data_IF_459628350709
#
_entry.id   IF_459628350709
#
_cell.length_a   1.000
_cell.length_b   1.000
_cell.length_c   1.000
_cell.angle_alpha   90.00
_cell.angle_beta   90.00
_cell.angle_gamma   90.00
#
_symmetry.space_group_name_H-M   'P 1'
#
loop_
_entity.id
_entity.type
_entity.pdbx_description
1 polymer ?
#
# COMPACT_ATOMS: atom_id res chain seq x y z
N UNK A 1 27.65 -1.06 20.14
CA UNK A 1 27.15 -0.89 19.11
C UNK A 1 26.02 -1.82 19.34
N UNK A 2 25.45 -1.92 18.91
CA UNK A 2 24.25 -3.10 18.63
C UNK A 2 23.96 -3.28 17.03
N UNK A 3 24.69 -4.07 16.58
CA UNK A 3 24.66 -4.68 15.64
C UNK A 3 23.35 -5.31 14.77
N UNK A 4 23.02 -4.38 13.48
CA UNK A 4 21.44 -4.54 12.89
C UNK A 4 20.89 -3.54 13.43
N UNK A 5 21.01 -2.62 13.98
CA UNK A 5 20.15 -1.23 14.25
C UNK A 5 20.37 -0.39 12.82
N UNK A 6 19.49 -0.18 12.04
CA UNK A 6 19.20 0.38 10.68
C UNK A 6 19.28 2.00 11.20
N UNK A 7 20.17 2.08 10.73
CA UNK A 7 20.92 3.91 11.23
C UNK A 7 20.18 4.79 10.02
N UNK A 8 19.27 5.71 9.52
CA UNK A 8 18.73 6.36 8.99
C UNK A 8 19.45 8.06 9.44
N UNK A 9 19.68 8.49 7.97
CA UNK A 9 20.03 10.17 7.93
C UNK A 9 19.43 11.00 6.82
N UNK A 10 19.32 11.93 7.00
CA UNK A 10 18.91 13.23 6.50
C UNK A 10 19.38 14.64 6.27
N UNK A 11 20.13 14.81 5.13
CA UNK A 11 21.15 15.87 5.99
C UNK A 11 21.81 15.73 6.77
N UNK A 12 22.49 14.67 6.49
CA UNK A 12 23.36 14.05 7.81
C UNK A 12 22.81 13.62 9.20
N UNK A 13 21.69 14.41 9.60
CA UNK A 13 21.16 13.76 10.90
C UNK A 13 20.25 13.05 11.42
N UNK A 14 20.43 12.25 11.92
CA UNK A 14 19.80 10.90 12.40
C UNK A 14 18.38 11.02 12.56
N UNK A 15 17.08 10.13 12.04
CA UNK A 15 16.00 10.65 12.33
C UNK A 15 15.60 8.98 11.88
N UNK A 16 14.43 8.97 12.41
CA UNK A 16 13.51 7.44 11.98
C UNK A 16 13.56 6.93 10.74
N UNK A 17 13.45 5.81 10.39
CA UNK A 17 12.55 5.34 8.81
C UNK A 17 11.47 5.50 8.37
N UNK A 18 11.13 5.86 9.37
CA UNK A 18 9.47 6.46 8.64
C UNK A 18 9.69 8.37 8.38
N UNK A 19 10.37 9.15 8.58
CA UNK A 19 10.51 10.29 8.54
C UNK A 19 11.59 10.39 6.74
N UNK A 20 11.60 9.37 6.10
CA UNK A 20 12.05 9.79 4.85
C UNK A 20 10.54 9.47 4.01
N UNK A 21 9.82 9.01 4.34
CA UNK A 21 8.15 9.48 4.01
C UNK A 21 8.39 10.71 3.30
N UNK A 22 8.71 11.92 4.17
CA UNK A 22 8.35 13.26 4.39
C UNK A 22 9.13 13.92 2.99
N UNK A 23 10.13 13.43 2.60
CA UNK A 23 11.05 13.37 1.74
C UNK A 23 10.92 12.98 0.18
N UNK A 24 10.67 11.59 0.27
CA UNK A 24 10.18 10.86 -0.91
C UNK A 24 9.41 10.07 -0.98
N UNK A 25 8.03 10.36 -2.00
CA UNK A 25 6.99 9.29 -2.36
C UNK A 25 7.60 7.90 -3.25
N UNK A 26 8.03 7.05 -2.92
CA UNK A 26 8.33 5.92 -3.15
C UNK A 26 7.29 4.53 -3.80
N UNK A 27 7.03 4.21 -4.62
CA UNK A 27 6.04 2.71 -5.29
C UNK A 27 7.12 2.14 -5.66
N UNK A 28 6.52 0.88 -5.91
CA UNK A 28 6.99 -0.98 -6.50
C UNK A 28 6.21 -1.39 -6.77
N UNK A 29 6.53 -2.18 -7.66
CA UNK A 29 6.10 -3.23 -8.47
C UNK A 29 6.93 -4.50 -8.46
N UNK A 30 6.58 -5.48 -8.01
CA UNK A 30 7.60 -6.61 -8.17
C UNK A 30 6.51 -7.76 -8.74
N UNK A 31 7.47 -8.63 -9.88
CA UNK A 31 6.91 -10.02 -9.47
C UNK A 31 6.19 -11.01 -8.62
N UNK A 32 6.59 -10.73 -7.31
CA UNK A 32 6.32 -11.46 -6.32
C UNK A 32 4.43 -10.52 -5.93
N UNK A 33 4.28 -9.70 -6.45
CA UNK A 33 3.29 -8.77 -6.19
C UNK A 33 2.01 -9.33 -7.05
N UNK A 34 2.25 -10.20 -8.20
CA UNK A 34 0.99 -10.76 -8.95
C UNK A 34 0.27 -11.81 -8.26
N UNK A 35 0.61 -12.11 -7.25
CA UNK A 35 -0.77 -12.84 -6.35
C UNK A 35 -1.86 -11.70 -5.22
N UNK A 36 -1.63 -10.77 -5.68
CA UNK A 36 -1.85 -10.08 -4.38
C UNK A 36 -3.10 -10.36 -4.42
N UNK A 37 -4.17 -10.44 -4.97
CA UNK A 37 -5.71 -10.48 -5.37
C UNK A 37 -6.26 -11.94 -4.23
N UNK A 38 -5.22 -12.94 -4.68
CA UNK A 38 -5.43 -14.29 -3.72
C UNK A 38 -4.81 -14.16 -2.90
N UNK A 39 -3.90 -12.94 -2.21
CA UNK A 39 -3.08 -13.13 -1.17
C UNK A 39 -3.75 -13.25 0.81
N UNK A 40 -4.04 -13.11 1.12
CA UNK A 40 -4.41 -12.60 2.70
C UNK A 40 -4.49 -11.58 2.68
N UNK A 41 -5.60 -11.21 3.74
CA UNK A 41 -6.24 -9.99 3.87
C UNK A 41 -5.12 -8.80 4.34
N UNK A 42 -4.25 -9.81 5.00
CA UNK A 42 -3.09 -8.89 6.01
C UNK A 42 -2.21 -8.39 4.33
N UNK A 43 -1.98 -9.30 3.92
CA UNK A 43 -0.79 -8.68 2.38
C UNK A 43 -1.59 -7.73 1.74
N UNK A 44 -3.00 -8.06 1.62
CA UNK A 44 -3.30 -6.45 1.29
C UNK A 44 -3.47 -5.26 1.85
N UNK A 45 -3.78 -5.50 3.10
CA UNK A 45 -3.86 -3.95 4.13
C UNK A 45 -1.74 -3.28 3.93
N UNK A 46 -1.17 -4.73 4.03
CA UNK A 46 -0.02 -4.22 3.63
C UNK A 46 0.40 -3.25 2.20
N UNK A 47 -0.21 -3.75 1.51
CA UNK A 47 -0.35 -3.42 -0.14
C UNK A 47 -0.70 -1.63 0.40
N UNK A 48 -2.00 -1.68 0.66
CA UNK A 48 -2.67 -0.72 1.14
C UNK A 48 -2.03 0.42 1.44
N UNK A 49 -1.13 -0.16 3.02
CA UNK A 49 -0.53 0.48 3.53
C UNK A 49 0.80 1.40 2.94
N UNK A 50 0.81 0.22 2.48
CA UNK A 50 2.44 1.16 1.49
C UNK A 50 2.09 2.22 0.49
N UNK A 51 0.75 2.27 -0.14
CA UNK A 51 0.29 3.20 -1.28
C UNK A 51 0.06 4.21 -0.26
N UNK A 52 -0.55 4.36 0.07
CA UNK A 52 -0.94 5.22 1.38
C UNK A 52 0.25 6.10 2.55
N UNK A 53 1.21 5.13 2.44
CA UNK A 53 2.24 6.28 2.86
C UNK A 53 2.88 7.20 1.86
N UNK A 54 3.21 7.03 0.77
CA UNK A 54 3.33 7.64 -0.59
C UNK A 54 2.72 8.80 -0.58
N UNK A 55 1.15 8.86 -0.19
CA UNK A 55 0.13 9.99 -0.79
C UNK A 55 0.23 10.60 0.91
N UNK A 56 0.72 10.28 1.71
CA UNK A 56 0.54 10.85 3.40
C UNK A 56 1.41 10.33 4.04
N UNK A 57 2.48 11.19 4.47
CA UNK A 57 3.31 10.80 5.06
C UNK A 57 3.68 10.73 6.96
N UNK A 58 2.70 11.02 6.99
CA UNK A 58 2.26 10.69 8.49
C UNK A 58 1.44 9.73 9.02
N UNK A 59 1.21 8.69 7.74
CA UNK A 59 0.42 7.19 7.85
C UNK A 59 1.32 6.59 8.87
N UNK A 60 2.82 6.35 8.81
CA UNK A 60 3.67 5.73 8.73
C UNK A 60 3.46 5.66 10.30
N UNK A 61 3.40 6.75 10.92
CA UNK A 61 3.52 7.47 12.65
C UNK A 61 1.62 6.88 13.01
N UNK A 62 0.98 6.86 11.85
CA UNK A 62 -0.42 6.37 13.11
C UNK A 62 -0.68 5.02 13.27
N UNK A 63 0.10 4.47 12.06
CA UNK A 63 0.23 2.74 11.60
C UNK A 63 0.68 2.43 12.86
N UNK A 64 2.01 2.68 13.01
CA UNK A 64 2.77 2.51 14.50
C UNK A 64 2.06 2.54 15.68
N UNK A 65 1.47 4.31 16.32
CA UNK A 65 0.73 4.43 17.08
C UNK A 65 -0.78 3.35 17.37
N UNK A 66 -1.25 2.66 16.26
CA UNK A 66 -2.31 2.35 16.24
C UNK A 66 -1.64 0.40 16.39
N UNK A 67 -0.26 -0.06 15.93
CA UNK A 67 -0.35 -1.25 16.75
C UNK A 67 0.17 -0.81 18.05
N UNK A 68 0.58 0.08 18.14
CA UNK A 68 0.64 -0.36 20.00
C UNK A 68 0.11 -0.12 20.58
N UNK A 69 -1.00 0.37 20.66
CA UNK A 69 -2.22 0.74 20.78
C UNK A 69 -3.26 -1.26 21.06
N UNK A 70 -3.33 -1.20 19.60
CA UNK A 70 -3.82 -2.85 19.76
C UNK A 70 -3.36 -3.77 20.45
N UNK A 71 -1.89 -4.07 20.41
CA UNK A 71 -0.81 -5.14 21.06
C UNK A 71 -1.00 -4.95 22.27
N UNK A 72 -1.25 -3.87 23.04
CA UNK A 72 -1.81 -3.21 24.31
C UNK A 72 -2.74 -3.79 24.51
N UNK A 73 -3.85 -3.71 24.15
CA UNK A 73 -5.20 -3.76 24.46
C UNK A 73 -5.08 -5.58 24.43
N UNK A 74 -5.06 -6.30 23.39
CA UNK A 74 -4.41 -8.02 23.24
C UNK A 74 -3.72 -8.30 24.20
N UNK A 75 -2.89 -7.76 25.09
CA UNK A 75 -2.64 -7.84 25.88
C UNK A 75 -3.55 -7.80 27.65
N UNK A 76 -3.65 -6.85 27.36
CA UNK A 76 -5.09 -6.69 28.37
C UNK A 76 -6.08 -7.54 28.43
N UNK A 77 -6.62 -7.87 26.90
CA UNK A 77 -7.57 -8.96 27.01
C UNK A 77 -7.17 -10.51 27.40
N UNK A 78 -5.81 -10.65 27.05
CA UNK A 78 -5.66 -12.22 27.79
C UNK A 78 -5.16 -12.51 28.93
N UNK A 79 -5.10 -11.25 29.58
CA UNK A 79 -4.68 -11.57 31.60
C UNK A 79 -5.70 -12.09 31.73
N UNK A 80 -5.35 -12.94 32.75
CA UNK A 80 -6.29 -13.68 33.36
C UNK A 80 -7.18 -13.60 34.34
N UNK A 81 -6.68 -12.40 35.08
CA UNK A 81 -7.13 -11.49 36.21
C UNK A 81 -7.93 -10.52 35.27
N UNK A 82 -8.17 -10.56 34.21
CA UNK A 82 -9.18 -9.34 33.79
C UNK A 82 -8.25 -8.45 33.26
N UNK A 83 -8.63 -6.74 32.81
CA UNK A 83 -8.19 -5.70 32.53
C UNK A 83 -8.47 -5.18 33.37
N UNK A 84 -7.33 -3.86 33.64
CA UNK A 84 -7.97 -2.81 34.95
C UNK A 84 -8.75 -2.36 33.72
N UNK A 85 -9.82 -1.59 33.98
CA UNK A 85 -10.93 -0.98 33.19
C UNK A 85 -10.32 0.38 33.11
N UNK A 86 -10.12 0.80 34.02
CA UNK A 86 -9.33 2.36 33.89
C UNK A 86 -8.24 3.02 32.73
N UNK A 87 -7.36 1.18 32.82
CA UNK A 87 -6.44 1.37 31.71
C UNK A 87 -6.77 1.19 30.47
N UNK A 88 -7.61 0.06 30.28
CA UNK A 88 -8.30 -0.63 28.75
C UNK A 88 -8.88 0.77 28.56
N UNK A 89 -9.76 1.66 29.41
CA UNK A 89 -10.63 2.81 28.52
C UNK A 89 -9.42 3.25 27.72
N UNK A 90 -8.38 3.99 28.49
CA UNK A 90 -7.69 4.90 28.51
C UNK A 90 -6.66 4.50 27.20
N UNK A 91 -6.51 3.08 27.07
CA UNK A 91 -5.92 2.23 25.48
C UNK A 91 -6.69 2.04 24.85
N UNK A 92 -8.28 2.44 24.88
CA UNK A 92 -9.49 1.99 23.65
C UNK A 92 -9.39 3.23 23.05
N UNK A 93 -9.45 4.84 23.97
CA UNK A 93 -9.25 5.64 23.70
C UNK A 93 -8.33 5.77 22.40
N UNK A 94 -6.80 5.69 22.57
CA UNK A 94 -5.62 5.84 21.91
C UNK A 94 -6.02 4.94 20.61
N UNK A 95 -6.55 3.78 20.64
CA UNK A 95 -6.42 2.63 19.84
C UNK A 95 -7.64 2.82 19.05
N UNK A 96 -8.98 3.80 19.15
CA UNK A 96 -9.94 4.13 18.58
C UNK A 96 -9.50 5.69 17.59
N UNK A 97 -8.81 6.25 18.12
CA UNK A 97 -7.97 7.85 17.61
C UNK A 97 -7.30 7.26 16.33
N UNK A 98 -5.97 6.51 17.31
CA UNK A 98 -5.14 5.95 16.05
C UNK A 98 -5.83 5.05 14.64
N UNK A 99 -6.73 4.38 15.23
CA UNK A 99 -7.69 3.48 14.44
C UNK A 99 -8.34 3.85 13.25
N UNK A 100 -9.40 5.25 13.70
CA UNK A 100 -9.76 6.03 12.49
C UNK A 100 -8.88 6.77 11.83
N UNK A 101 -7.74 7.30 12.41
CA UNK A 101 -6.96 8.19 11.23
C UNK A 101 -6.57 6.87 9.90
N UNK A 102 -5.95 6.17 10.70
CA UNK A 102 -5.86 4.58 10.09
C UNK A 102 -6.44 4.28 8.46
N UNK A 103 -8.01 4.18 8.80
CA UNK A 103 -9.18 3.58 8.46
C UNK A 103 -9.16 4.94 7.27
N UNK A 104 -8.95 5.73 7.65
CA UNK A 104 -9.79 7.58 6.66
C UNK A 104 -8.51 7.56 5.76
N UNK A 105 -7.34 7.03 6.19
CA UNK A 105 -6.31 7.47 4.76
C UNK A 105 -6.19 6.18 4.05
N UNK A 106 -7.01 5.05 4.53
CA UNK A 106 -6.71 4.09 3.96
C UNK A 106 -8.08 4.01 2.55
N UNK A 107 -9.44 4.51 3.36
CA UNK A 107 -10.62 4.82 2.66
C UNK A 107 -10.06 6.22 1.55
N UNK A 108 -9.66 7.47 1.62
CA UNK A 108 -8.79 8.27 0.88
C UNK A 108 -8.04 7.58 0.08
N UNK A 109 -7.56 6.63 0.76
CA UNK A 109 -5.92 6.43 -0.64
C UNK A 109 -7.36 5.44 -2.11
N UNK A 110 -7.89 4.72 -1.74
CA UNK A 110 -8.89 4.05 -2.26
C UNK A 110 -10.03 4.72 -3.20
N UNK A 111 -10.28 5.98 -2.35
CA UNK A 111 -11.58 6.88 -3.25
C UNK A 111 -10.76 7.35 -4.24
N UNK A 112 -9.25 8.28 -4.23
CA UNK A 112 -8.46 9.04 -4.99
C UNK A 112 -8.16 7.90 -6.00
N UNK A 113 -7.72 6.29 -5.61
CA UNK A 113 -7.38 5.27 -7.10
C UNK A 113 -9.09 5.07 -7.46
N UNK A 114 -9.97 5.18 -7.17
CA UNK A 114 -11.06 5.00 -8.09
C UNK A 114 -11.55 5.84 -8.60
N UNK A 115 -11.03 7.73 -8.11
CA UNK A 115 -11.37 8.62 -9.11
C UNK A 115 -10.35 8.51 -10.34
N UNK A 116 -8.87 8.24 -10.35
CA UNK A 116 -7.97 8.12 -11.03
C UNK A 116 -7.81 7.12 -11.93
N UNK A 117 -8.58 6.44 -11.58
CA UNK A 117 -9.30 5.14 -12.47
C UNK A 117 -10.76 5.02 -13.79
N UNK A 118 -11.97 5.69 -12.86
CA UNK A 118 -12.62 5.84 -13.51
C UNK A 118 -13.26 5.69 -15.08
N UNK A 119 -12.38 6.86 -15.51
CA UNK A 119 -12.39 7.00 -17.05
C UNK A 119 -11.62 6.14 -17.75
N UNK A 120 -10.28 5.61 -16.82
CA UNK A 120 -9.61 5.07 -17.72
C UNK A 120 -10.45 3.56 -18.79
N UNK A 121 -9.50 3.19 -19.97
CA UNK A 121 -10.02 2.00 -20.58
C UNK A 121 -10.14 1.08 -20.29
N UNK A 122 -10.74 -0.34 -20.85
CA UNK A 122 -11.03 -1.58 -19.88
C UNK A 122 -9.45 -2.23 -20.91
N UNK A 123 -9.09 -1.48 -21.69
CA UNK A 123 -7.90 -1.81 -22.42
C UNK A 123 -7.01 -0.83 -22.63
N UNK A 124 -5.35 -1.24 -22.73
CA UNK A 124 -5.05 -2.47 -22.40
C UNK A 124 -4.75 -3.10 -21.04
N UNK A 125 -4.99 -2.44 -20.31
CA UNK A 125 -4.68 -3.17 -18.79
C UNK A 125 -6.11 -3.18 -18.32
N UNK A 126 -6.59 -4.17 -17.92
CA UNK A 126 -7.93 -4.61 -17.37
C UNK A 126 -8.57 -3.14 -16.63
N UNK A 127 -9.49 -2.30 -16.02
CA UNK A 127 -10.10 -1.28 -15.18
C UNK A 127 -10.14 -1.94 -13.65
N UNK A 128 -9.56 -1.53 -12.88
CA UNK A 128 -9.99 -2.51 -11.24
C UNK A 128 -10.87 -1.23 -11.07
N UNK A 129 -11.86 -1.65 -9.91
CA UNK A 129 -13.08 -1.34 -9.78
C UNK A 129 -12.41 -1.25 -7.81
N UNK A 130 -11.85 -0.67 -7.38
CA UNK A 130 -11.62 -1.10 -5.76
C UNK A 130 -12.62 -0.40 -4.73
N UNK A 131 -12.71 -1.12 -3.67
CA UNK A 131 -14.05 -0.77 -2.44
C UNK A 131 -13.12 -0.98 -1.61
N UNK A 132 -12.99 -0.07 -0.80
CA UNK A 132 -12.42 -0.14 0.76
C UNK A 132 -13.34 -1.10 1.82
N UNK A 133 -13.56 -1.95 1.83
CA UNK A 133 -13.92 -3.14 3.31
C UNK A 133 -13.37 -2.96 5.07
N UNK A 134 -14.06 -1.40 5.51
CA UNK A 134 -13.81 -1.08 7.26
C UNK A 134 -14.30 -2.46 7.87
N UNK A 135 -13.20 -2.80 8.71
CA UNK A 135 -13.48 -3.81 9.83
C UNK A 135 -13.85 -3.27 10.97
N UNK A 136 -14.45 -2.16 11.00
CA UNK A 136 -15.09 -1.04 12.08
C UNK A 136 -15.23 -0.06 11.58
N UNK A 137 -15.90 1.32 12.88
CA UNK A 137 -16.33 2.42 12.27
C UNK A 137 -15.03 3.31 11.99
N UNK A 138 -15.29 4.25 11.11
CA UNK A 138 -13.96 5.39 10.28
C UNK A 138 -13.88 6.36 11.49
N UNK A 139 -15.04 7.23 11.84
CA UNK A 139 -14.81 7.61 13.41
C UNK A 139 -14.17 7.21 14.81
N UNK A 140 -13.51 8.08 15.17
CA UNK A 140 -13.12 7.35 16.36
C UNK A 140 -13.76 7.70 17.75
N UNK A 141 -15.08 8.32 17.71
CA UNK A 141 -16.11 8.20 18.64
C UNK A 141 -17.04 7.49 18.85
N UNK A 142 -17.28 6.59 17.19
CA UNK A 142 -17.91 5.03 16.84
C UNK A 142 -17.05 4.12 17.23
N UNK A 143 -16.14 4.32 16.96
CA UNK A 143 -15.34 3.48 17.12
C UNK A 143 -14.14 2.72 18.71
N UNK A 144 -14.61 4.00 19.12
CA UNK A 144 -14.62 3.73 20.68
C UNK A 144 -15.76 3.03 21.68
N UNK A 145 -17.14 3.53 20.90
CA UNK A 145 -18.32 3.06 21.12
C UNK A 145 -18.34 1.27 20.72
N UNK A 146 -17.87 0.84 19.47
CA UNK A 146 -17.62 -0.29 19.06
C UNK A 146 -16.49 -1.44 19.87
N UNK A 147 -15.76 -0.78 20.25
CA UNK A 147 -14.73 -1.51 20.87
C UNK A 147 -15.13 -1.40 22.51
N UNK A 148 -15.86 -0.82 23.23
CA UNK A 148 -16.48 -0.48 24.57
C UNK A 148 -17.65 -1.78 24.62
N UNK A 149 -18.45 -2.04 23.58
CA UNK A 149 -19.68 -2.81 23.28
C UNK A 149 -18.92 -4.16 22.86
N UNK A 150 -18.13 -3.94 22.39
CA UNK A 150 -17.25 -5.50 21.95
C UNK A 150 -16.57 -6.34 22.95
N UNK A 151 -16.02 -6.12 24.40
CA UNK A 151 -15.70 -6.30 25.60
C UNK A 151 -15.42 -7.61 25.55
N UNK A 152 -16.34 -7.98 25.94
CA UNK A 152 -16.78 -9.54 26.18
C UNK A 152 -17.01 -10.09 25.33
N UNK A 153 -17.05 -9.98 23.93
CA UNK A 153 -16.04 -10.84 23.11
C UNK A 153 -14.92 -11.04 22.61
N UNK A 154 -14.54 -9.56 22.62
CA UNK A 154 -12.51 -9.57 22.59
C UNK A 154 -12.16 -10.10 23.62
N UNK A 155 -12.47 -10.35 25.03
CA UNK A 155 -11.92 -11.08 26.15
C UNK A 155 -12.24 -12.41 26.14
N UNK A 156 -13.63 -13.09 25.64
CA UNK A 156 -13.81 -14.40 25.09
C UNK A 156 -12.53 -14.60 24.07
N UNK A 157 -12.44 -14.24 22.70
CA UNK A 157 -11.42 -14.31 21.42
C UNK A 157 -10.37 -13.82 22.19
N UNK A 158 -9.66 -13.33 23.45
CA UNK A 158 -8.54 -13.21 23.47
C UNK A 158 -7.53 -12.08 22.59
N UNK A 159 -8.64 -11.30 21.91
CA UNK A 159 -8.15 -10.32 20.59
C UNK A 159 -9.24 -9.81 20.41
N UNK A 160 -9.44 -8.38 20.22
CA UNK A 160 -9.54 -7.36 19.19
C UNK A 160 -10.53 -7.77 17.93
N UNK A 161 -11.77 -7.65 17.88
CA UNK A 161 -12.24 -8.03 16.70
C UNK A 161 -12.75 -7.10 15.55
N UNK A 162 -12.82 -5.61 16.14
CA UNK A 162 -13.43 -4.94 15.26
C UNK A 162 -12.23 -3.57 15.12
N UNK A 163 -12.48 -2.86 14.12
CA UNK A 163 -11.25 -2.17 14.33
C UNK A 163 -9.94 -2.10 12.38
N UNK A 164 -9.44 -1.11 12.29
CA UNK A 164 -8.45 -1.58 10.55
C UNK A 164 -7.77 -2.48 10.93
N UNK A 165 -7.31 -3.32 11.99
CA UNK A 165 -6.53 -4.59 11.44
C UNK A 165 -7.20 -5.33 10.99
N UNK A 166 -8.60 -5.14 10.46
CA UNK A 166 -9.35 -6.36 9.75
C UNK A 166 -10.15 -5.95 8.66
N UNK A 167 -9.67 -4.60 8.26
CA UNK A 167 -10.18 -4.03 7.02
C UNK A 167 -9.27 -5.03 5.98
N UNK A 168 -10.12 -4.58 4.51
CA UNK A 168 -9.57 -5.46 3.60
C UNK A 168 -9.76 -4.48 1.99
N UNK A 169 -9.15 -4.62 1.12
CA UNK A 169 -9.11 -3.92 0.00
C UNK A 169 -10.26 -4.93 -1.13
N UNK A 170 -11.40 -5.06 -0.93
CA UNK A 170 -12.00 -5.72 -2.76
C UNK A 170 -11.76 -4.85 -3.85
N UNK A 171 -11.64 -5.99 -4.80
CA UNK A 171 -11.11 -5.08 -6.63
C UNK A 171 -11.87 -6.23 -6.99
N UNK A 172 -12.62 -5.52 -8.22
CA UNK A 172 -13.46 -6.43 -9.60
C UNK A 172 -13.04 -5.95 -10.41
N UNK A 173 -12.84 -6.68 -11.53
CA UNK A 173 -12.75 -6.41 -12.92
C UNK A 173 -14.02 -5.51 -13.59
N UNK A 174 -13.70 -4.53 -13.68
CA UNK A 174 -15.02 -3.32 -14.42
C UNK A 174 -15.33 -4.18 -15.72
N UNK A 175 -15.04 -4.47 -16.54
CA UNK A 175 -15.37 -5.38 -17.93
C UNK A 175 -16.35 -6.57 -17.67
N UNK A 176 -15.94 -7.52 -16.45
CA UNK A 176 -16.00 -8.80 -16.37
C UNK A 176 -17.31 -8.18 -15.34
N UNK A 177 -17.06 -7.51 -14.36
CA UNK A 177 -17.93 -7.82 -12.94
C UNK A 177 -17.59 -8.81 -11.68
N UNK A 178 -15.93 -9.68 -12.12
CA UNK A 178 -16.18 -10.19 -11.58
C UNK A 178 -14.37 -10.11 -10.60
N UNK A 179 -14.81 -10.61 -9.54
CA UNK A 179 -13.42 -10.35 -8.45
C UNK A 179 -12.05 -10.59 -8.62
N UNK A 180 -11.37 -10.13 -8.65
CA UNK A 180 -9.78 -9.91 -9.43
C UNK A 180 -9.38 -11.15 -8.93
N UNK A 181 -9.40 -11.72 -8.05
CA UNK A 181 -8.94 -13.07 -7.14
C UNK A 181 -9.41 -13.69 -8.25
N UNK A 182 -10.50 -13.99 -9.06
CA UNK A 182 -11.51 -14.80 -9.61
C UNK A 182 -10.71 -15.02 -11.35
N UNK A 183 -9.94 -13.73 -11.56
CA UNK A 183 -9.64 -13.26 -12.90
C UNK A 183 -8.73 -14.20 -13.38
N UNK A 184 -7.59 -14.59 -15.04
CA UNK A 184 -7.08 -14.82 -14.96
C UNK A 184 -5.67 -14.19 -14.12
N UNK A 185 -4.44 -15.30 -14.63
CA UNK A 185 -3.39 -14.38 -14.29
C UNK A 185 -2.63 -12.98 -14.82
N UNK A 186 -2.96 -12.92 -16.09
CA UNK A 186 -2.58 -11.85 -16.69
C UNK A 186 -3.57 -11.02 -16.71
N UNK A 187 -5.19 -10.82 -16.10
CA UNK A 187 -5.81 -9.73 -16.24
C UNK A 187 -5.76 -9.25 -14.76
N UNK A 188 -5.17 -10.12 -13.70
CA UNK A 188 -4.85 -9.97 -12.35
C UNK A 188 -3.71 -8.78 -12.23
N UNK A 189 -2.49 -9.11 -13.14
CA UNK A 189 -1.17 -8.23 -13.55
C UNK A 189 -1.81 -7.21 -14.29
N UNK A 190 -3.03 -7.20 -15.07
CA UNK A 190 -3.14 -6.06 -15.56
C UNK A 190 -3.83 -5.17 -14.81
N UNK A 191 -4.64 -5.35 -13.63
CA UNK A 191 -5.11 -4.18 -12.92
C UNK A 191 -4.22 -3.96 -11.87
N UNK A 192 -3.23 -4.91 -11.37
CA UNK A 192 -2.46 -4.61 -10.80
C UNK A 192 -1.22 -3.55 -11.29
N UNK A 193 -0.83 -3.47 -12.49
CA UNK A 193 -0.41 -2.66 -13.50
C UNK A 193 -1.16 -1.19 -13.26
N UNK A 194 -2.37 -1.47 -13.74
CA UNK A 194 -3.56 0.11 -13.98
C UNK A 194 -3.23 0.30 -12.28
N UNK A 195 -3.83 -0.26 -11.21
CA UNK A 195 -3.73 0.61 -9.79
C UNK A 195 -1.99 1.10 -9.73
N UNK A 196 -1.20 0.45 -9.68
CA UNK A 196 0.15 1.16 -10.04
C UNK A 196 0.64 2.05 -10.25
N UNK A 197 -0.08 2.87 -11.80
CA UNK A 197 0.34 3.35 -12.88
C UNK A 197 -0.47 4.81 -12.31
N UNK A 198 -1.68 4.46 -12.12
CA UNK A 198 -3.04 5.31 -11.24
C UNK A 198 -2.06 6.18 -9.90
N UNK A 199 -1.19 4.97 -9.15
CA UNK A 199 -0.85 5.67 -7.71
C UNK A 199 0.37 6.31 -8.33
N UNK A 200 1.41 6.54 -9.04
CA UNK A 200 2.49 6.56 -9.35
C UNK A 200 1.93 8.18 -9.52
N UNK A 201 1.10 8.49 -10.40
CA UNK A 201 0.72 9.73 -11.05
C UNK A 201 0.01 10.34 -9.77
N UNK A 202 -0.43 10.02 -8.77
CA UNK A 202 -0.99 10.55 -7.07
C UNK A 202 0.26 11.17 -6.83
N UNK A 203 0.83 10.21 -6.39
CA UNK A 203 2.08 10.16 -5.55
C UNK A 203 2.89 11.46 -6.08
N UNK A 204 3.42 11.35 -7.50
CA UNK A 204 3.83 12.61 -7.59
C UNK A 204 3.22 14.06 -7.71
N UNK A 205 2.26 14.09 -7.34
CA UNK A 205 1.63 15.51 -6.53
C UNK A 205 2.26 16.32 -5.78
N UNK A 206 2.76 17.36 -6.14
CA UNK A 206 3.31 18.47 -5.27
C UNK A 206 4.61 17.78 -4.48
N UNK A 207 5.77 16.50 -5.02
CA UNK A 207 6.73 16.63 -4.22
C UNK A 207 7.19 15.35 -5.16
N UNK A 208 8.91 14.96 -4.85
CA UNK A 208 9.35 14.22 -5.29
C UNK A 208 9.06 12.73 -5.42
N UNK A 209 8.61 12.07 -5.87
CA UNK A 209 8.52 10.64 -6.43
C UNK A 209 9.38 9.98 -7.36
N UNK A 210 9.71 8.52 -6.72
CA UNK A 210 10.11 7.43 -7.22
C UNK A 210 9.11 5.85 -7.50
N UNK A 211 9.42 5.45 -9.19
CA UNK A 211 8.41 4.48 -9.04
C UNK A 211 9.38 3.50 -9.68
N UNK A 212 9.60 1.73 -9.22
CA UNK A 212 10.68 1.06 -9.23
C UNK A 212 9.76 -0.15 -9.86
N UNK A 213 10.09 -0.28 -10.96
CA UNK A 213 9.13 -1.66 -11.72
C UNK A 213 10.31 -2.70 -12.00
N UNK A 214 10.03 -4.21 -11.12
CA UNK A 214 10.71 -4.77 -11.81
C UNK A 214 10.28 -5.95 -12.82
N UNK A 215 11.08 -6.44 -13.52
CA UNK A 215 10.44 -6.73 -15.30
C UNK A 215 9.48 -7.11 -15.37
N UNK A 216 8.64 -6.09 -15.15
CA UNK A 216 7.61 -5.46 -15.41
C UNK A 216 7.25 -5.83 -17.45
N UNK A 217 8.04 -4.89 -18.18
CA UNK A 217 8.13 -4.80 -19.61
C UNK A 217 7.91 -6.04 -20.08
N UNK A 218 8.97 -6.63 -19.21
CA UNK A 218 9.21 -8.48 -20.30
C UNK A 218 7.99 -9.21 -20.63
N UNK A 219 6.64 -8.74 -19.54
CA UNK A 219 6.02 -9.74 -19.42
C UNK A 219 4.78 -9.11 -20.22
N UNK A 220 4.57 -7.94 -21.05
CA UNK A 220 3.66 -7.43 -21.77
C UNK A 220 3.84 -7.94 -23.03
N UNK A 221 2.75 -7.78 -23.96
CA UNK A 221 2.88 -7.77 -25.29
C UNK A 221 3.10 -6.37 -26.00
N UNK A 222 3.44 -6.36 -26.74
CA UNK A 222 4.03 -4.66 -27.28
C UNK A 222 3.02 -3.72 -27.24
N UNK A 223 1.52 -4.03 -27.68
CA UNK A 223 0.66 -2.75 -27.18
C UNK A 223 0.50 -2.39 -26.15
N UNK A 224 0.37 -3.61 -24.62
CA UNK A 224 0.66 -3.46 -23.17
C UNK A 224 2.17 -2.31 -22.76
N UNK A 225 3.51 -2.89 -23.76
CA UNK A 225 4.22 -1.81 -23.77
C UNK A 225 4.27 -0.64 -23.89
N UNK A 226 3.85 -0.35 -24.93
CA UNK A 226 3.13 1.09 -25.59
C UNK A 226 2.90 1.67 -24.08
N UNK A 227 1.48 1.47 -23.78
CA UNK A 227 0.69 1.85 -23.43
C UNK A 227 1.10 2.23 -21.76
N UNK A 228 2.34 0.87 -21.20
CA UNK A 228 2.79 1.06 -20.01
C UNK A 228 3.84 2.35 -20.14
N UNK A 229 4.54 2.64 -21.22
CA UNK A 229 5.57 4.04 -21.47
C UNK A 229 4.28 5.23 -21.40
N UNK A 230 3.75 5.20 -22.02
CA UNK A 230 3.03 6.73 -22.49
C UNK A 230 2.07 6.77 -20.73
N UNK A 231 1.97 5.76 -19.73
CA UNK A 231 1.32 6.14 -18.85
C UNK A 231 2.18 7.07 -17.53
N UNK A 232 3.52 6.14 -17.46
CA UNK A 232 5.05 6.75 -17.13
C UNK A 232 5.07 8.07 -17.64
N UNK A 233 5.25 8.29 -18.87
CA UNK A 233 5.51 9.48 -19.35
C UNK A 233 4.80 10.84 -18.51
N UNK A 234 3.38 10.46 -18.42
CA UNK A 234 2.52 10.92 -18.11
C UNK A 234 2.81 11.44 -16.21
N UNK A 235 2.76 10.75 -15.92
CA UNK A 235 2.92 10.39 -14.04
C UNK A 235 3.79 11.49 -13.84
N UNK A 236 4.19 12.16 -14.15
CA UNK A 236 5.47 12.61 -13.47
C UNK A 236 6.51 12.28 -12.27
N UNK A 237 6.30 11.07 -11.97
CA UNK A 237 6.81 10.50 -11.36
C UNK A 237 8.46 9.72 -11.96
N UNK A 238 9.80 9.94 -11.20
CA UNK A 238 10.85 9.73 -11.81
C UNK A 238 10.74 8.11 -11.81
N UNK A 239 11.11 7.08 -13.38
CA UNK A 239 10.99 5.64 -13.26
C UNK A 239 12.18 4.79 -13.15
N UNK A 240 12.43 3.81 -12.55
CA UNK A 240 13.12 2.60 -12.73
C UNK A 240 12.56 1.65 -13.49
N UNK A 241 12.99 1.08 -14.33
CA UNK A 241 12.32 -0.19 -14.93
C UNK A 241 13.96 -1.22 -14.49
N UNK A 242 13.59 -2.65 -14.41
CA UNK A 242 14.70 -3.82 -14.83
C UNK A 242 14.25 -4.77 -15.65
N UNK A 243 15.13 -5.23 -16.89
CA UNK A 243 14.92 -6.32 -17.69
C UNK A 243 15.80 -6.90 -17.87
N UNK A 244 16.39 -8.21 -18.26
CA UNK A 244 17.33 -9.38 -18.41
C UNK A 244 17.88 -8.58 -19.99
N UNK A 245 16.75 -7.72 -21.37
CA UNK A 245 17.32 -7.99 -22.30
C UNK A 245 16.78 -6.24 -22.50
N UNK A 246 17.53 -5.59 -23.92
CA UNK A 246 16.78 -3.94 -24.29
C UNK A 246 15.70 -4.56 -24.77
N UNK A 247 15.20 -5.63 -25.60
CA UNK A 247 14.06 -5.55 -27.10
C UNK A 247 12.62 -5.16 -26.12
N UNK A 248 12.69 -5.33 -25.15
CA UNK A 248 11.03 -5.26 -24.59
C UNK A 248 10.81 -3.56 -24.37
N UNK A 249 12.11 -2.76 -23.86
CA UNK A 249 12.29 -1.32 -24.02
C UNK A 249 12.60 0.04 -25.23
N UNK A 250 12.17 -1.22 -26.63
CA UNK A 250 12.68 -0.21 -27.35
C UNK A 250 11.89 0.84 -27.98
N UNK A 251 10.49 1.32 -27.10
CA UNK A 251 10.08 2.55 -27.25
C UNK A 251 10.38 3.48 -26.62
N UNK A 252 11.71 3.30 -25.26
CA UNK A 252 12.07 4.18 -24.50
C UNK A 252 13.05 4.44 -24.08
N UNK A 253 14.41 3.40 -25.87
CA UNK A 253 15.78 3.40 -25.40
C UNK A 253 16.12 5.20 -25.65
N UNK A 254 15.60 6.13 -26.41
CA UNK A 254 16.04 6.65 -26.62
C UNK A 254 16.38 8.38 -25.56
N UNK A 255 15.23 7.86 -24.88
CA UNK A 255 15.02 8.70 -24.05
C UNK A 255 15.11 8.10 -22.78
N UNK A 256 15.44 7.26 -22.33
CA UNK A 256 15.97 6.48 -20.82
C UNK A 256 17.12 6.63 -20.53
N UNK A 257 17.62 7.26 -19.45
CA UNK A 257 18.91 6.81 -19.44
C UNK A 257 19.47 5.08 -18.95
N UNK A 258 20.32 4.86 -19.18
CA UNK A 258 20.55 2.90 -19.70
C UNK A 258 21.75 2.63 -19.39
N UNK A 259 21.37 1.31 -18.45
CA UNK A 259 22.50 1.18 -17.17
C UNK A 259 22.37 -0.41 -17.34
N UNK A 260 23.64 -1.13 -17.64
CA UNK A 260 24.16 -2.33 -17.56
C UNK A 260 24.50 -2.59 -15.98
N UNK A 261 24.25 -3.55 -15.24
CA UNK A 261 24.31 -4.32 -14.02
C UNK A 261 25.18 -6.17 -14.40
N UNK A 262 26.17 -5.41 -13.87
CA UNK A 262 27.04 -6.86 -13.91
C UNK A 262 28.02 -7.35 -12.87
N UNK A 263 28.15 -8.36 -12.31
CA UNK A 263 29.08 -8.55 -11.23
C UNK A 263 28.76 -7.50 -9.88
N UNK A 264 27.28 -6.33 -9.42
CA UNK A 264 27.81 -5.76 -8.47
C UNK A 264 27.77 -4.63 -8.78
N UNK A 265 28.11 -4.19 -10.39
CA UNK A 265 28.87 -3.00 -10.97
C UNK A 265 27.61 -2.29 -11.32
N UNK A 266 27.90 -1.23 -11.58
CA UNK A 266 26.89 -0.32 -12.90
C UNK A 266 27.47 0.32 -13.61
N UNK A 267 27.48 0.17 -15.03
CA UNK A 267 27.59 0.80 -15.58
C UNK A 267 26.66 1.16 -17.44
N UNK A 268 26.91 2.97 -17.67
CA UNK A 268 25.99 3.27 -18.40
C UNK A 268 26.56 2.71 -20.06
N UNK A 269 25.35 2.41 -20.64
CA UNK A 269 25.68 1.92 -22.22
C UNK A 269 24.35 2.67 -23.01
#
# INVERSE_FOLDING_TARGET
DRPGRRLLRINSANTSATALAEWLAMGWLTPAMDGLFMASPGERRRYMDRLALALFPDHARISGRFEAALRERNRMLADERGPDRGWLVANEAQLAEAGAALASRRAALVEALGEALKDEPDEPFARPLLVYEAGGPLDAGALAEALAAGRSRDIAARRTLTGPHRDDLAVTMAGKGAPAAQCSTGEQKAMLVAITLAHAALAARGRASVLLLDEVAAHLDPVRREALFDRLRASGTQVWLTGTEPAPFAGILQEAACWRVNGGAVEAF
#
